data_IF_083866528753
#
_entry.id   IF_083866528753
#
_cell.length_a   1.000
_cell.length_b   1.000
_cell.length_c   1.000
_cell.angle_alpha   90.00
_cell.angle_beta   90.00
_cell.angle_gamma   90.00
#
_symmetry.space_group_name_H-M   'P 1'
#
loop_
_entity.id
_entity.type
_entity.pdbx_description
1 polymer ?
#
# COMPACT_ATOMS: atom_id res chain seq x y z
N UNK A 1 -7.10 -78.19 -20.45
CA UNK A 1 -5.76 -77.64 -20.79
C UNK A 1 -5.23 -75.88 -21.47
N UNK A 2 -5.21 -74.54 -20.89
CA UNK A 2 -4.64 -74.41 -19.84
C UNK A 2 -4.99 -73.42 -18.91
N UNK A 3 -5.44 -73.77 -17.81
CA UNK A 3 -6.28 -72.59 -16.29
C UNK A 3 -4.59 -71.78 -16.18
N UNK A 4 -4.46 -70.90 -16.53
CA UNK A 4 -3.80 -70.01 -14.85
C UNK A 4 -3.85 -68.65 -16.09
N UNK A 5 -4.47 -67.48 -15.56
CA UNK A 5 -4.24 -66.26 -16.02
C UNK A 5 -5.00 -65.45 -14.81
N UNK A 6 -4.20 -65.85 -13.25
CA UNK A 6 -4.91 -66.06 -11.50
C UNK A 6 -3.41 -65.06 -10.87
N UNK A 7 -3.01 -64.14 -10.98
CA UNK A 7 -2.61 -63.38 -10.61
C UNK A 7 -2.63 -61.60 -10.53
N UNK A 8 -3.78 -61.39 -9.60
CA UNK A 8 -4.10 -60.43 -9.13
C UNK A 8 -3.62 -59.59 -8.39
N UNK A 9 -3.21 -58.34 -8.51
CA UNK A 9 -2.44 -57.61 -7.97
C UNK A 9 -2.28 -57.60 -6.24
N UNK A 10 -1.29 -58.52 -5.37
CA UNK A 10 -1.26 -58.53 -4.09
C UNK A 10 0.04 -58.16 -3.81
N UNK A 11 0.44 -56.86 -3.22
CA UNK A 11 1.17 -55.91 -2.52
C UNK A 11 1.77 -54.62 -3.13
N UNK A 12 0.78 -53.89 -2.59
CA UNK A 12 1.01 -52.41 -2.45
C UNK A 12 0.20 -51.67 -2.05
N UNK A 13 -0.68 -51.57 -1.16
CA UNK A 13 -1.40 -50.45 -0.44
C UNK A 13 -1.29 -49.97 0.84
N UNK A 14 0.63 -50.69 1.83
CA UNK A 14 0.41 -50.47 2.57
C UNK A 14 1.23 -48.74 2.64
N UNK A 15 2.05 -48.64 1.95
CA UNK A 15 2.71 -47.84 1.82
C UNK A 15 2.20 -46.36 0.88
N UNK A 16 1.46 -46.44 0.24
CA UNK A 16 0.64 -45.34 -0.58
C UNK A 16 -0.18 -44.38 0.85
N UNK A 17 -1.45 -45.00 2.23
CA UNK A 17 -1.54 -44.50 2.66
C UNK A 17 -1.10 -43.88 3.97
N UNK A 18 0.22 -44.60 4.07
CA UNK A 18 0.91 -43.78 4.97
C UNK A 18 1.77 -42.72 4.53
N UNK A 19 2.63 -42.16 3.03
CA UNK A 19 2.87 -41.38 2.87
C UNK A 19 2.00 -40.12 2.92
N UNK A 20 0.44 -40.41 2.50
CA UNK A 20 -0.51 -39.62 2.54
C UNK A 20 -0.95 -39.13 3.51
N UNK A 21 -0.85 -39.76 4.46
CA UNK A 21 -0.89 -39.69 6.17
C UNK A 21 0.32 -38.53 6.85
N UNK A 22 1.39 -39.11 6.66
CA UNK A 22 2.57 -38.21 7.24
C UNK A 22 3.23 -37.09 6.31
N UNK A 23 2.85 -37.07 5.09
CA UNK A 23 3.31 -35.89 4.30
C UNK A 23 2.42 -34.81 4.25
N UNK A 24 0.93 -34.92 4.51
CA UNK A 24 -0.23 -34.21 4.69
C UNK A 24 -0.25 -32.90 5.88
N UNK A 25 0.50 -33.24 6.89
CA UNK A 25 0.88 -32.28 7.59
C UNK A 25 2.42 -31.28 7.55
N UNK A 26 3.31 -32.10 6.61
CA UNK A 26 4.40 -31.22 6.34
C UNK A 26 3.85 -30.57 4.97
N UNK A 27 2.65 -30.92 4.12
CA UNK A 27 2.60 -29.86 3.09
C UNK A 27 1.32 -28.98 3.29
N UNK A 28 0.70 -28.96 4.84
CA UNK A 28 -0.34 -28.04 5.17
C UNK A 28 1.05 -26.94 6.15
N UNK A 29 1.60 -26.97 6.33
CA UNK A 29 2.34 -26.09 7.28
C UNK A 29 3.68 -25.50 5.84
N UNK A 30 3.97 -25.76 5.10
CA UNK A 30 4.88 -25.63 3.99
C UNK A 30 3.69 -24.66 2.88
N UNK A 31 2.52 -24.75 2.93
CA UNK A 31 1.48 -24.14 2.64
C UNK A 31 0.97 -22.77 3.07
N UNK A 32 1.21 -23.40 4.91
CA UNK A 32 0.78 -21.88 5.62
C UNK A 32 2.04 -21.16 5.79
N UNK A 33 3.34 -21.10 5.09
CA UNK A 33 4.61 -20.48 5.57
C UNK A 33 4.31 -19.97 4.06
N UNK A 34 4.06 -20.43 3.09
CA UNK A 34 4.14 -19.66 1.63
C UNK A 34 2.96 -18.73 1.35
N UNK A 35 1.95 -18.68 2.45
CA UNK A 35 0.54 -18.09 1.93
C UNK A 35 1.13 -16.62 2.40
N UNK A 36 1.94 -16.11 2.91
CA UNK A 36 2.60 -14.95 3.26
C UNK A 36 3.58 -14.03 2.28
N UNK A 37 3.35 -15.43 1.14
CA UNK A 37 4.46 -14.79 0.26
C UNK A 37 3.50 -14.24 -1.20
N UNK A 38 2.14 -14.65 -1.04
CA UNK A 38 1.46 -14.41 -2.27
C UNK A 38 1.17 -12.82 -1.54
N UNK A 39 1.05 -11.72 -3.08
CA UNK A 39 0.69 -10.48 -2.77
C UNK A 39 -0.67 -10.60 -2.04
N UNK A 40 -1.21 -9.63 -1.00
CA UNK A 40 -2.42 -9.66 -0.89
C UNK A 40 -2.91 -8.80 -1.82
N UNK A 41 -3.66 -9.85 -2.52
CA UNK A 41 -4.86 -9.30 -3.22
C UNK A 41 -6.19 -8.91 -2.46
N UNK A 42 -5.80 -7.98 -1.88
CA UNK A 42 -7.29 -6.90 -1.53
C UNK A 42 -7.65 -6.48 -2.80
N UNK A 43 -9.07 -7.08 -2.76
CA UNK A 43 -10.30 -6.67 -3.57
C UNK A 43 -10.07 -5.21 -3.39
N UNK A 44 -10.03 -4.63 -4.86
CA UNK A 44 -10.08 -3.22 -5.09
C UNK A 44 -11.59 -3.18 -5.08
N UNK A 45 -12.45 -2.97 -3.32
CA UNK A 45 -13.71 -2.87 -3.67
C UNK A 45 -14.10 -1.06 -3.60
N UNK A 46 -13.69 -0.93 -6.09
CA UNK A 46 -14.22 0.10 -5.95
C UNK A 46 -14.21 0.02 -7.23
N UNK A 47 -14.67 1.29 -8.20
CA UNK A 47 -14.72 0.98 -9.44
C UNK A 47 -13.59 1.02 -10.33
N UNK A 48 -13.49 0.35 -11.69
CA UNK A 48 -11.86 0.27 -12.07
C UNK A 48 -11.64 1.87 -12.30
N UNK A 49 -10.32 2.02 -11.82
CA UNK A 49 -9.78 3.57 -12.18
C UNK A 49 -9.59 3.56 -14.06
N UNK A 50 -9.44 3.11 -14.65
CA UNK A 50 -9.63 2.77 -16.17
C UNK A 50 -10.54 2.95 -16.60
N UNK A 51 -11.86 3.01 -16.03
CA UNK A 51 -13.01 2.73 -16.76
C UNK A 51 -13.53 4.24 -16.60
N UNK A 52 -13.88 4.82 -18.03
CA UNK A 52 -14.31 6.06 -18.16
C UNK A 52 -15.67 5.77 -17.82
N UNK A 53 -16.64 4.39 -18.35
CA UNK A 53 -17.94 4.84 -17.87
C UNK A 53 -18.45 4.33 -15.99
N UNK A 54 -17.02 4.25 -15.40
CA UNK A 54 -17.45 4.11 -14.02
C UNK A 54 -18.07 5.37 -13.26
N UNK A 55 -19.17 5.47 -12.59
CA UNK A 55 -19.79 6.65 -11.99
C UNK A 55 -18.86 6.54 -10.66
N UNK A 56 -18.29 8.19 -11.07
CA UNK A 56 -17.57 8.74 -9.40
C UNK A 56 -17.88 9.75 -9.45
N UNK A 57 -17.77 10.27 -8.01
CA UNK A 57 -18.23 11.75 -8.09
C UNK A 57 -17.32 12.96 -8.19
N UNK A 58 -18.47 13.79 -8.71
CA UNK A 58 -17.28 15.03 -9.00
C UNK A 58 -16.51 15.31 -8.26
N UNK A 59 -15.42 15.22 -8.49
CA UNK A 59 -14.17 16.62 -7.60
C UNK A 59 -14.69 17.37 -8.27
N UNK A 60 -14.73 18.31 -6.67
CA UNK A 60 -14.98 19.32 -6.68
C UNK A 60 -13.41 20.50 -6.02
N UNK A 61 -12.78 21.17 -6.95
CA UNK A 61 -11.56 21.84 -6.45
C UNK A 61 -12.07 23.03 -5.99
N UNK A 62 -11.57 22.97 -4.83
CA UNK A 62 -11.77 24.89 -4.45
C UNK A 62 -10.02 25.09 -3.63
N UNK A 63 -9.86 26.88 -4.12
CA UNK A 63 -8.64 27.20 -3.73
C UNK A 63 -8.90 27.23 -1.72
N UNK A 64 -8.32 26.90 -1.06
CA UNK A 64 -7.74 26.85 0.14
C UNK A 64 -7.27 28.11 0.36
N UNK A 65 -6.67 29.09 -0.44
CA UNK A 65 -6.02 30.40 -0.70
C UNK A 65 -7.19 31.54 -0.52
N UNK A 66 -6.94 32.27 0.33
CA UNK A 66 -8.08 33.27 0.34
C UNK A 66 -7.72 34.34 -0.77
N UNK A 67 -8.74 35.01 -1.67
CA UNK A 67 -8.87 35.51 -2.76
C UNK A 67 -7.79 36.58 -2.81
N UNK A 68 -6.83 36.77 -4.06
CA UNK A 68 -6.00 37.69 -3.80
C UNK A 68 -6.71 39.01 -4.17
N UNK A 69 -6.47 39.70 -3.27
CA UNK A 69 -6.65 41.46 -2.78
C UNK A 69 -5.21 42.00 -3.46
N UNK A 70 -5.55 42.53 -5.01
CA UNK A 70 -4.92 43.31 -6.09
C UNK A 70 -4.33 44.69 -4.72
N UNK A 71 -3.34 44.67 -4.55
CA UNK A 71 -2.82 45.89 -4.13
C UNK A 71 -1.89 46.71 -5.19
N UNK A 72 -2.37 47.80 -5.27
CA UNK A 72 -2.09 49.34 -6.24
C UNK A 72 0.00 49.23 -5.34
N UNK A 73 0.68 49.73 -5.85
CA UNK A 73 2.13 49.82 -5.34
C UNK A 73 1.76 51.03 -4.47
N UNK A 74 2.21 51.00 -3.42
CA UNK A 74 2.18 52.65 -2.72
C UNK A 74 3.85 52.69 -2.72
N UNK A 75 4.12 53.95 -2.71
CA UNK A 75 5.60 54.68 -2.03
C UNK A 75 5.92 54.13 -0.81
N UNK A 76 7.32 53.16 -1.08
CA UNK A 76 7.71 52.62 0.37
C UNK A 76 7.94 53.47 1.50
N UNK A 77 7.62 53.56 2.85
CA UNK A 77 8.19 54.16 3.83
C UNK A 77 9.06 54.36 4.02
N UNK A 78 9.73 55.44 4.82
CA UNK A 78 10.72 55.53 4.69
C UNK A 78 11.49 54.69 5.76
N UNK A 79 12.55 53.61 5.07
CA UNK A 79 12.93 52.65 5.93
C UNK A 79 13.76 52.93 6.52
N UNK A 80 14.46 53.97 6.85
CA UNK A 80 15.62 54.18 7.81
C UNK A 80 14.98 54.31 9.38
N UNK A 81 14.04 55.26 9.32
CA UNK A 81 13.11 55.11 11.17
C UNK A 81 12.74 53.87 11.10
N UNK A 82 12.11 52.88 10.51
CA UNK A 82 12.17 52.12 11.06
C UNK A 82 12.95 50.83 11.14
N UNK A 83 14.15 50.57 10.93
CA UNK A 83 15.29 49.95 10.73
C UNK A 83 16.03 50.52 12.08
N UNK A 84 15.71 51.65 12.67
CA UNK A 84 16.28 52.22 13.74
C UNK A 84 15.46 52.39 15.08
N UNK A 85 14.13 52.03 14.57
CA UNK A 85 13.53 51.90 15.78
C UNK A 85 13.47 50.41 16.30
N UNK A 86 14.01 49.10 15.21
CA UNK A 86 14.29 48.20 15.69
C UNK A 86 15.93 47.92 15.72
N UNK A 87 16.43 49.20 15.99
CA UNK A 87 18.17 48.92 16.38
C UNK A 87 18.23 48.29 17.93
N UNK A 88 19.31 47.35 18.21
CA UNK A 88 19.76 47.17 19.38
C UNK A 88 20.44 48.31 19.82
N UNK A 89 20.29 48.97 21.33
CA UNK A 89 20.39 49.87 21.59
C UNK A 89 22.10 49.60 22.24
N UNK A 90 23.18 50.77 21.91
CA UNK A 90 24.72 50.65 22.08
C UNK A 90 24.56 50.05 23.51
N UNK A 91 26.12 49.59 23.52
CA UNK A 91 26.55 48.60 25.02
C UNK A 91 27.61 49.69 25.19
N UNK A 92 26.98 50.53 26.29
CA UNK A 92 27.51 51.56 27.38
C UNK A 92 29.01 50.59 27.67
N UNK A 93 29.96 50.90 27.27
CA UNK A 93 31.29 50.55 27.68
C UNK A 93 31.57 51.32 28.99
N UNK A 94 31.24 50.65 30.29
CA UNK A 94 32.02 51.03 31.92
C UNK A 94 33.40 50.35 31.86
#
# INVERSE_FOLDING_TARGET
>A
MLTLSGAKFAAAPAARGRHFRFNWPLLLVLALALSGCMPATTQIAGADPADPAAKVARASYRSTIAPYTSLRPATPGPWRDRNDAVAPQPKQDR
#
